data_IF_066672569529
#
_entry.id   IF_066672569529
#
_cell.length_a   1.000
_cell.length_b   1.000
_cell.length_c   1.000
_cell.angle_alpha   90.00
_cell.angle_beta   90.00
_cell.angle_gamma   90.00
#
_symmetry.space_group_name_H-M   'P 1'
#
loop_
_entity.id
_entity.type
_entity.pdbx_description
1 polymer ?
#
# COMPACT_ATOMS: atom_id res chain seq x y z
N UNK A 1 7.76 2.02 12.89
CA UNK A 1 8.30 1.07 13.71
C UNK A 1 7.22 0.18 13.83
N UNK A 2 7.86 -1.18 13.51
CA UNK A 2 7.07 -1.92 13.55
C UNK A 2 6.74 -2.40 14.97
N UNK A 3 5.23 -2.46 15.59
CA UNK A 3 4.74 -2.74 16.94
C UNK A 3 5.00 -4.06 16.76
N UNK A 4 6.00 -5.57 17.44
CA UNK A 4 5.57 -6.65 17.79
C UNK A 4 4.10 -7.05 18.25
N UNK A 5 3.23 -7.53 17.72
CA UNK A 5 1.99 -7.91 18.46
C UNK A 5 2.06 -8.88 20.08
N UNK A 6 1.35 -8.52 21.02
CA UNK A 6 1.12 -9.88 21.85
C UNK A 6 -0.24 -10.31 22.22
N UNK A 7 -0.32 -11.80 22.49
CA UNK A 7 -1.50 -11.84 22.22
C UNK A 7 -1.88 -12.34 23.78
N UNK A 8 -2.86 -11.65 23.79
CA UNK A 8 -3.90 -11.58 25.04
C UNK A 8 -5.28 -12.63 25.33
N UNK A 9 -5.15 -13.47 26.34
CA UNK A 9 -6.43 -14.19 26.18
C UNK A 9 -5.96 -15.62 25.77
N UNK A 10 -7.21 -16.59 25.89
CA UNK A 10 -6.88 -18.22 26.32
C UNK A 10 -6.90 -18.29 23.79
N UNK A 11 -5.62 -18.39 23.73
CA UNK A 11 -5.58 -18.34 22.83
C UNK A 11 -5.73 -20.50 22.89
N UNK A 12 -6.48 -21.19 21.95
CA UNK A 12 -6.25 -22.32 21.61
C UNK A 12 -4.76 -23.43 21.49
N UNK A 13 -4.06 -22.21 21.18
CA UNK A 13 -2.58 -22.63 20.60
C UNK A 13 -1.51 -22.41 21.91
N UNK A 14 -2.09 -22.24 23.41
CA UNK A 14 -1.20 -21.49 24.44
C UNK A 14 -0.18 -20.67 24.30
N UNK A 15 -0.33 -19.73 23.32
CA UNK A 15 0.70 -18.23 22.98
C UNK A 15 0.24 -17.37 23.64
N UNK A 16 -0.77 -17.79 25.11
CA UNK A 16 -1.06 -16.75 25.90
C UNK A 16 0.26 -16.46 26.23
N UNK A 17 0.60 -14.78 26.64
CA UNK A 17 2.02 -14.45 27.21
C UNK A 17 3.05 -14.26 26.59
N UNK A 18 3.38 -14.70 24.80
CA UNK A 18 4.69 -14.74 24.56
C UNK A 18 5.29 -13.58 23.69
N UNK A 19 5.83 -13.09 23.78
CA UNK A 19 6.21 -12.11 23.06
C UNK A 19 6.79 -12.78 21.42
N UNK A 20 5.37 -12.30 20.61
CA UNK A 20 5.81 -12.91 19.13
C UNK A 20 7.00 -13.14 18.12
N UNK A 21 8.15 -13.69 18.25
CA UNK A 21 9.14 -13.56 17.41
C UNK A 21 10.53 -13.86 17.81
N UNK A 22 10.53 -14.16 19.11
CA UNK A 22 11.64 -14.30 20.19
C UNK A 22 11.51 -16.40 19.80
N UNK A 23 13.23 -16.51 20.07
CA UNK A 23 13.33 -17.54 19.97
C UNK A 23 13.63 -18.27 21.32
N UNK A 24 14.01 -16.98 22.03
CA UNK A 24 14.09 -17.58 23.34
C UNK A 24 13.48 -16.16 24.40
N UNK A 25 12.24 -16.15 25.17
CA UNK A 25 11.57 -15.85 25.31
C UNK A 25 11.88 -14.73 26.89
N UNK A 26 12.19 -13.27 26.95
CA UNK A 26 12.84 -13.15 28.12
C UNK A 26 12.07 -12.75 29.03
N UNK A 27 12.44 -13.09 30.39
CA UNK A 27 12.03 -12.93 31.57
C UNK A 27 11.08 -11.39 31.57
N UNK A 28 9.20 -12.17 31.43
CA UNK A 28 8.72 -10.61 31.49
C UNK A 28 8.62 -9.74 33.01
N UNK A 29 8.64 -8.98 32.92
CA UNK A 29 8.57 -8.02 34.00
C UNK A 29 7.45 -7.72 34.86
N UNK A 30 6.62 -7.83 35.68
CA UNK A 30 5.70 -7.60 36.40
C UNK A 30 4.79 -6.41 35.48
N UNK A 31 3.76 -6.34 35.36
CA UNK A 31 2.96 -5.12 34.94
C UNK A 31 2.77 -4.49 35.91
N UNK A 32 3.19 -3.11 35.48
CA UNK A 32 2.85 -2.07 37.19
C UNK A 32 1.37 -1.68 37.19
N UNK A 33 0.31 -2.36 36.12
CA UNK A 33 -1.22 -2.00 36.44
C UNK A 33 -1.92 -2.99 35.47
N UNK A 34 -3.28 -3.62 36.33
CA UNK A 34 -4.06 -4.06 34.88
C UNK A 34 -4.97 -3.28 34.77
N UNK A 35 -6.03 -2.91 33.63
CA UNK A 35 -7.37 -2.84 33.44
C UNK A 35 -8.08 -3.70 32.51
N UNK A 36 -8.94 -4.05 33.30
CA UNK A 36 -9.74 -5.20 32.40
C UNK A 36 -10.15 -4.82 30.93
N UNK A 37 -10.19 -4.09 30.49
CA UNK A 37 -10.43 -3.95 29.25
C UNK A 37 -9.63 -3.15 27.98
N UNK A 38 -8.60 -2.73 28.43
CA UNK A 38 -7.31 -1.97 27.88
C UNK A 38 -6.02 -2.70 27.89
N UNK A 39 -5.22 -3.50 27.56
CA UNK A 39 -3.32 -3.56 27.08
C UNK A 39 -2.91 -2.63 26.52
N UNK A 40 -2.05 -2.09 27.63
CA UNK A 40 -1.18 -1.26 27.15
C UNK A 40 0.10 -2.12 26.57
N UNK A 41 0.21 -1.90 25.48
CA UNK A 41 1.40 -2.64 24.81
C UNK A 41 2.96 -2.20 25.56
N UNK A 42 3.13 -3.45 26.68
CA UNK A 42 4.56 -3.88 27.10
C UNK A 42 5.71 -3.32 26.21
N UNK A 43 7.12 -2.61 26.38
CA UNK A 43 8.02 -2.91 25.80
C UNK A 43 8.58 -4.07 26.01
N UNK A 44 9.58 -5.17 25.70
CA UNK A 44 10.03 -6.33 25.67
C UNK A 44 11.33 -5.21 25.46
N UNK A 45 12.26 -5.44 27.16
CA UNK A 45 13.62 -5.01 26.54
C UNK A 45 14.93 -5.63 26.88
N UNK A 46 15.61 -5.62 25.79
CA UNK A 46 16.68 -6.19 25.52
C UNK A 46 16.94 -5.91 23.78
N UNK A 47 18.11 -5.39 23.52
CA UNK A 47 18.71 -5.42 22.15
C UNK A 47 18.38 -6.85 21.89
N UNK A 48 17.73 -7.33 20.81
CA UNK A 48 17.67 -8.06 20.04
C UNK A 48 19.21 -8.28 18.96
N UNK A 49 19.90 -9.38 19.49
CA UNK A 49 20.62 -9.47 18.53
C UNK A 49 19.69 -9.94 17.66
N UNK A 50 19.40 -9.02 16.24
CA UNK A 50 18.35 -9.45 15.26
C UNK A 50 18.97 -10.75 14.53
N UNK A 51 18.57 -11.72 14.65
CA UNK A 51 18.21 -13.52 14.14
C UNK A 51 18.82 -13.07 12.83
N UNK A 52 19.93 -13.80 12.60
CA UNK A 52 20.65 -13.46 11.07
C UNK A 52 19.89 -13.95 10.40
N UNK A 53 20.13 -12.93 9.28
CA UNK A 53 19.14 -12.89 8.27
C UNK A 53 19.23 -14.09 7.65
N UNK A 54 18.00 -14.91 7.59
CA UNK A 54 18.20 -16.69 7.00
C UNK A 54 18.74 -15.96 5.61
N UNK A 55 20.12 -16.71 5.68
CA UNK A 55 21.12 -16.71 4.91
C UNK A 55 20.96 -16.10 3.47
N UNK A 56 20.86 -14.94 2.87
CA UNK A 56 20.58 -14.39 1.70
C UNK A 56 20.81 -15.38 0.58
N UNK A 57 19.93 -15.89 -0.07
CA UNK A 57 20.15 -16.99 -1.40
C UNK A 57 21.48 -16.09 -2.19
N UNK A 58 22.75 -16.51 -2.54
CA UNK A 58 23.81 -16.34 -3.04
C UNK A 58 23.36 -15.31 -3.82
N UNK A 59 23.79 -13.49 -3.76
CA UNK A 59 23.65 -12.49 -4.98
C UNK A 59 23.74 -12.92 -5.96
N UNK A 60 23.07 -13.27 -7.10
CA UNK A 60 23.22 -13.87 -8.32
C UNK A 60 22.44 -14.52 -8.90
N UNK A 61 21.54 -15.27 -8.32
CA UNK A 61 20.59 -16.12 -9.32
C UNK A 61 19.29 -15.38 -9.13
N UNK A 62 19.32 -14.26 -10.37
CA UNK A 62 18.26 -13.61 -10.68
C UNK A 62 16.73 -14.37 -11.08
N UNK A 63 15.64 -14.35 -10.20
CA UNK A 63 14.66 -15.14 -10.37
C UNK A 63 13.49 -14.39 -11.02
N UNK A 64 13.96 -14.88 -12.56
CA UNK A 64 13.06 -15.39 -13.24
C UNK A 64 11.87 -15.69 -13.46
N UNK A 65 11.98 -16.65 -12.09
CA UNK A 65 10.74 -17.32 -11.43
C UNK A 65 9.61 -17.13 -12.07
N UNK A 66 8.26 -17.75 -12.04
CA UNK A 66 7.12 -17.05 -12.08
C UNK A 66 6.92 -16.65 -11.14
N UNK A 67 6.02 -15.35 -11.45
CA UNK A 67 5.03 -14.55 -10.19
C UNK A 67 3.79 -14.56 -11.11
N UNK A 68 2.53 -14.13 -10.40
CA UNK A 68 1.78 -13.53 -10.45
C UNK A 68 1.05 -13.19 -9.29
N UNK A 69 -0.28 -11.91 -9.02
CA UNK A 69 -0.78 -11.87 -8.21
C UNK A 69 -2.14 -12.25 -8.79
N UNK A 70 -3.51 -11.10 -8.20
CA UNK A 70 -4.61 -10.94 -8.46
C UNK A 70 -4.75 -11.02 -10.01
N UNK A 71 -4.29 -9.56 -10.52
CA UNK A 71 -4.49 -8.91 -11.69
C UNK A 71 -3.51 -9.34 -12.88
N UNK A 72 -2.00 -9.69 -12.37
CA UNK A 72 -1.27 -9.39 -13.49
C UNK A 72 -0.06 -11.03 -13.19
N UNK A 73 0.59 -11.77 -13.92
CA UNK A 73 1.44 -12.63 -13.47
C UNK A 73 2.09 -12.91 -15.14
N UNK A 74 3.47 -13.43 -15.20
CA UNK A 74 4.34 -14.09 -15.76
C UNK A 74 4.52 -15.69 -15.00
N UNK A 75 3.83 -16.50 -16.27
CA UNK A 75 3.86 -18.06 -15.16
C UNK A 75 4.76 -18.96 -15.80
N UNK A 76 5.46 -18.69 -17.19
CA UNK A 76 6.52 -19.51 -17.47
C UNK A 76 7.71 -18.76 -18.70
N UNK A 77 8.64 -19.22 -18.04
CA UNK A 77 10.42 -18.18 -19.13
C UNK A 77 9.73 -18.07 -20.37
N UNK A 78 9.33 -18.82 -21.41
CA UNK A 78 8.94 -18.68 -22.61
C UNK A 78 7.46 -17.86 -23.00
N UNK A 79 7.00 -17.15 -22.41
CA UNK A 79 5.52 -17.04 -22.41
C UNK A 79 4.54 -16.82 -21.10
N UNK A 80 3.42 -17.42 -21.44
CA UNK A 80 2.86 -17.36 -19.64
C UNK A 80 2.08 -16.26 -19.29
N UNK A 81 1.80 -15.19 -19.99
CA UNK A 81 1.38 -14.20 -19.54
C UNK A 81 0.08 -14.01 -19.11
N UNK A 82 -0.50 -13.40 -17.79
CA UNK A 82 -1.91 -13.20 -17.96
C UNK A 82 -2.02 -11.53 -17.50
N UNK A 83 -3.61 -11.52 -17.95
CA UNK A 83 -4.21 -9.87 -17.16
C UNK A 83 -5.52 -10.16 -16.59
N UNK A 84 -6.23 -10.26 -15.68
CA UNK A 84 -7.40 -10.37 -15.19
C UNK A 84 -7.96 -9.01 -14.74
N UNK A 85 -7.48 -7.92 -14.95
CA UNK A 85 -7.62 -6.65 -14.82
C UNK A 85 -9.16 -6.62 -16.05
N UNK A 86 -9.87 -6.16 -15.49
CA UNK A 86 -11.42 -6.01 -16.38
C UNK A 86 -11.01 -4.51 -16.98
N UNK A 87 -11.18 -5.09 -18.18
CA UNK A 87 -11.25 -4.16 -19.28
C UNK A 87 -12.49 -3.50 -19.84
N UNK A 88 -13.76 -2.26 -19.23
CA UNK A 88 -15.02 -1.58 -19.90
C UNK A 88 -14.32 -1.65 -21.34
N UNK A 89 -15.77 -1.62 -21.85
CA UNK A 89 -15.91 -1.73 -23.30
C UNK A 89 -17.26 -1.22 -23.06
N UNK A 90 -17.38 -0.37 -24.57
CA UNK A 90 -18.89 0.40 -24.90
C UNK A 90 -19.54 -0.62 -25.60
N UNK A 91 -18.93 -0.72 -26.68
CA UNK A 91 -20.17 -1.14 -27.93
C UNK A 91 -18.94 -2.70 -28.23
N UNK A 92 -18.07 -2.39 -28.52
CA UNK A 92 -17.25 -3.89 -29.47
C UNK A 92 -15.76 -3.57 -28.31
N UNK A 93 -15.24 -5.24 -28.41
CA UNK A 93 -13.85 -5.19 -28.22
C UNK A 93 -13.05 -6.13 -29.52
N UNK A 94 -12.22 -5.39 -29.59
CA UNK A 94 -11.21 -6.27 -30.63
C UNK A 94 -9.97 -5.93 -30.07
N UNK A 95 -9.18 -7.85 -30.11
CA UNK A 95 -8.39 -7.78 -29.97
C UNK A 95 -7.26 -7.97 -31.26
N UNK A 96 -5.88 -7.34 -31.26
CA UNK A 96 -5.28 -7.61 -32.37
C UNK A 96 -3.73 -7.95 -31.44
N UNK A 97 -3.07 -9.26 -32.32
CA UNK A 97 -1.97 -9.61 -31.88
C UNK A 97 -1.24 -9.17 -33.55
N UNK A 98 0.19 -8.70 -33.13
CA UNK A 98 1.23 -8.52 -34.26
C UNK A 98 2.08 -9.15 -33.89
N UNK A 99 2.66 -9.65 -34.73
CA UNK A 99 4.11 -10.36 -34.49
C UNK A 99 5.21 -9.93 -35.47
N UNK A 100 6.58 -9.77 -35.12
CA UNK A 100 7.30 -9.64 -35.91
C UNK A 100 8.02 -11.05 -36.66
N UNK A 101 7.44 -12.19 -36.41
CA UNK A 101 7.31 -13.36 -37.26
C UNK A 101 6.58 -14.20 -37.14
N UNK A 102 6.50 -14.97 -38.06
CA UNK A 102 5.28 -15.83 -38.14
C UNK A 102 5.68 -17.21 -36.95
N UNK A 103 4.69 -17.62 -36.04
CA UNK A 103 4.80 -18.24 -34.99
C UNK A 103 3.43 -18.58 -34.83
N UNK A 104 3.50 -19.73 -33.96
CA UNK A 104 2.05 -20.45 -32.82
C UNK A 104 1.67 -19.43 -31.85
N UNK A 105 0.22 -18.88 -31.82
CA UNK A 105 0.12 -18.14 -30.39
C UNK A 105 -1.35 -18.97 -29.68
N UNK A 106 -1.57 -18.70 -28.37
CA UNK A 106 -2.74 -19.05 -27.68
C UNK A 106 -2.78 -18.35 -26.82
N UNK A 107 -4.01 -18.38 -26.37
CA UNK A 107 -5.15 -17.27 -26.04
C UNK A 107 -6.16 -17.32 -25.63
N UNK A 108 -6.48 -17.12 -24.36
CA UNK A 108 -7.73 -17.11 -23.42
C UNK A 108 -7.81 -15.36 -23.34
N UNK A 109 -9.45 -15.04 -24.20
CA UNK A 109 -10.23 -13.99 -23.74
C UNK A 109 -11.66 -13.77 -23.61
N UNK A 110 -11.75 -13.34 -22.32
CA UNK A 110 -12.99 -13.30 -21.41
C UNK A 110 -13.44 -12.43 -21.35
N UNK A 111 -14.64 -12.23 -21.22
CA UNK A 111 -15.48 -11.03 -21.73
C UNK A 111 -17.28 -11.35 -20.93
N UNK A 112 -17.71 -10.52 -20.57
CA UNK A 112 -18.99 -10.80 -20.04
C UNK A 112 -19.62 -8.96 -20.29
N UNK A 113 -21.01 -9.07 -21.09
CA UNK A 113 -21.65 -7.55 -21.09
C UNK A 113 -22.43 -7.59 -19.59
N UNK A 114 -22.57 -6.05 -19.75
CA UNK A 114 -23.64 -5.42 -18.88
C UNK A 114 -22.97 -5.62 -17.05
N UNK A 115 -22.00 -6.02 -17.08
CA UNK A 115 -21.16 -5.82 -15.78
C UNK A 115 -20.25 -4.87 -15.24
N UNK A 116 -21.34 -4.27 -14.45
CA UNK A 116 -20.13 -3.08 -13.93
C UNK A 116 -18.55 -3.46 -13.31
N UNK A 117 -17.07 -2.42 -13.62
CA UNK A 117 -16.57 -2.21 -13.28
C UNK A 117 -16.06 -2.08 -11.92
N UNK A 118 -15.68 -2.49 -10.92
CA UNK A 118 -15.59 -1.91 -9.65
C UNK A 118 -13.75 -1.98 -9.41
N UNK A 119 -13.40 -0.73 -8.97
CA UNK A 119 -12.09 -0.71 -8.73
C UNK A 119 -11.97 -0.40 -6.54
N UNK A 120 -11.77 -1.08 -5.95
CA UNK A 120 -11.69 -1.13 -4.51
C UNK A 120 -13.64 -0.92 -4.41
N UNK A 121 -14.06 0.27 -3.79
CA UNK A 121 -15.03 0.19 -3.24
C UNK A 121 -16.13 1.47 -4.64
N UNK A 122 -14.89 1.78 -5.74
CA UNK A 122 -15.87 2.34 -6.67
C UNK A 122 -16.12 1.71 -8.04
N UNK A 123 -17.58 1.93 -8.20
CA UNK A 123 -17.75 2.04 -9.39
C UNK A 123 -17.41 2.58 -10.52
N UNK A 124 -16.75 2.48 -11.46
CA UNK A 124 -16.75 3.14 -12.91
C UNK A 124 -17.21 3.44 -13.25
N UNK A 125 -17.04 4.53 -14.35
CA UNK A 125 -18.41 5.41 -15.24
C UNK A 125 -18.09 4.07 -16.16
N UNK A 126 -19.63 4.06 -17.01
CA UNK A 126 -19.84 3.39 -18.07
C UNK A 126 -18.60 3.75 -19.27
N UNK A 127 -18.29 5.25 -19.73
CA UNK A 127 -17.52 5.46 -20.27
C UNK A 127 -15.62 5.57 -20.11
N UNK A 128 -15.70 4.77 -18.93
CA UNK A 128 -14.46 4.11 -18.26
C UNK A 128 -13.41 3.61 -19.20
N UNK A 129 -12.59 3.72 -19.52
CA UNK A 129 -11.61 2.88 -20.67
C UNK A 129 -10.43 3.02 -19.54
N UNK A 130 -9.20 1.45 -19.40
CA UNK A 130 -8.61 1.00 -19.66
C UNK A 130 -7.32 1.31 -20.00
N UNK A 131 -6.75 2.43 -19.82
CA UNK A 131 -5.46 3.16 -20.95
C UNK A 131 -3.84 2.04 -20.28
N UNK A 132 -2.98 1.82 -21.01
CA UNK A 132 -1.39 2.00 -20.73
C UNK A 132 -0.67 2.77 -21.30
N UNK A 133 0.05 3.44 -20.03
CA UNK A 133 1.02 3.97 -20.70
C UNK A 133 2.81 3.73 -20.39
N UNK A 134 3.51 3.59 -21.17
CA UNK A 134 4.57 3.37 -21.72
C UNK A 134 5.35 4.36 -21.56
N UNK A 135 6.55 4.09 -20.31
CA UNK A 135 7.75 5.16 -20.65
C UNK A 135 9.31 3.86 -21.26
N UNK A 136 9.83 4.48 -22.26
CA UNK A 136 11.10 3.80 -21.41
C UNK A 136 12.23 4.98 -22.14
N UNK A 137 13.63 4.97 -21.50
CA UNK A 137 14.12 5.77 -21.29
C UNK A 137 15.58 6.04 -20.73
N UNK A 138 16.24 6.55 -21.39
CA UNK A 138 17.92 6.72 -20.55
C UNK A 138 17.70 7.87 -20.30
N UNK A 139 18.15 7.80 -18.40
CA UNK A 139 17.96 9.22 -17.66
C UNK A 139 19.21 9.84 -17.28
N UNK A 140 19.71 10.99 -17.19
CA UNK A 140 20.92 11.21 -16.18
C UNK A 140 21.11 11.57 -14.95
N UNK A 141 22.12 11.80 -13.94
CA UNK A 141 21.82 11.98 -12.88
C UNK A 141 21.23 13.35 -12.50
N UNK A 142 20.08 13.19 -11.67
CA UNK A 142 19.29 14.24 -11.31
C UNK A 142 18.20 14.36 -12.52
N UNK A 143 18.11 13.51 -13.42
CA UNK A 143 17.06 13.84 -14.70
C UNK A 143 15.38 13.77 -14.26
N UNK A 144 14.61 14.50 -14.46
CA UNK A 144 13.48 14.57 -13.75
C UNK A 144 12.58 14.28 -15.11
N UNK A 145 11.63 13.14 -14.95
CA UNK A 145 11.12 12.46 -16.40
C UNK A 145 9.89 12.11 -16.01
N UNK A 146 8.63 12.51 -16.74
CA UNK A 146 7.32 12.03 -16.43
C UNK A 146 7.61 10.44 -17.11
N UNK A 147 6.61 9.72 -16.26
CA UNK A 147 6.74 8.43 -16.61
C UNK A 147 5.28 8.36 -17.18
N UNK A 148 4.06 9.19 -16.47
CA UNK A 148 2.84 9.42 -17.42
C UNK A 148 2.32 10.43 -16.98
N UNK A 149 1.48 10.92 -18.65
CA UNK A 149 1.04 12.42 -18.22
C UNK A 149 -0.10 12.10 -19.57
N UNK A 150 -1.67 11.89 -18.14
CA UNK A 150 -2.64 12.53 -18.50
C UNK A 150 -3.99 13.68 -18.46
N UNK A 151 -3.86 14.37 -19.96
CA UNK A 151 -4.18 15.83 -20.07
C UNK A 151 -5.08 16.02 -19.37
N UNK A 152 -5.43 17.75 -19.13
CA UNK A 152 -6.52 17.83 -18.28
C UNK A 152 -8.09 17.57 -19.08
N UNK A 153 -9.27 17.72 -18.52
CA UNK A 153 -10.51 16.90 -19.05
C UNK A 153 -10.26 15.67 -19.03
N UNK A 154 -9.61 14.54 -18.49
CA UNK A 154 -9.43 13.54 -17.97
C UNK A 154 -9.73 13.12 -16.57
N UNK A 155 -10.42 12.76 -15.67
CA UNK A 155 -10.70 11.89 -14.90
C UNK A 155 -10.26 10.58 -14.76
N UNK A 156 -9.80 9.88 -13.68
CA UNK A 156 -9.48 8.72 -13.64
C UNK A 156 -8.71 8.17 -12.32
N UNK A 157 -7.87 7.11 -12.48
CA UNK A 157 -7.67 6.53 -11.25
C UNK A 157 -6.75 5.41 -11.73
N UNK A 158 -5.47 5.20 -11.09
CA UNK A 158 -4.08 5.29 -11.41
C UNK A 158 -4.13 3.57 -10.69
N UNK A 159 -4.26 2.69 -11.65
CA UNK A 159 -4.21 0.92 -11.39
C UNK A 159 -3.29 0.11 -10.70
N UNK A 160 -2.57 0.40 -11.67
CA UNK A 160 -0.72 -0.33 -11.80
C UNK A 160 0.38 0.00 -12.40
N UNK A 161 1.26 0.25 -11.52
CA UNK A 161 2.75 0.33 -12.19
C UNK A 161 3.61 -1.03 -11.87
N UNK A 162 4.45 -0.57 -13.25
CA UNK A 162 5.73 -1.67 -13.58
C UNK A 162 6.48 -1.23 -13.74
N UNK A 163 7.84 -0.62 -13.17
CA UNK A 163 8.71 -0.24 -12.83
C UNK A 163 10.14 -1.17 -13.36
N UNK A 164 10.29 -1.43 -14.40
CA UNK A 164 11.81 -1.33 -14.46
C UNK A 164 13.37 -0.86 -15.12
N UNK A 165 14.06 -1.26 -13.90
CA UNK A 165 15.45 -0.09 -13.82
C UNK A 165 16.37 -0.98 -14.02
N UNK A 166 17.56 -0.20 -14.79
CA UNK A 166 18.74 -0.40 -14.74
C UNK A 166 20.30 0.56 -14.94
N UNK A 167 20.97 0.63 -14.15
CA UNK A 167 22.03 1.68 -13.44
C UNK A 167 23.19 0.64 -12.92
N UNK A 168 24.02 1.38 -12.99
CA UNK A 168 25.26 1.08 -12.65
C UNK A 168 25.59 1.06 -11.09
N UNK A 169 24.80 1.49 -10.61
CA UNK A 169 24.24 1.25 -9.00
C UNK A 169 22.53 1.39 -8.58
N UNK A 170 22.33 1.06 -7.46
CA UNK A 170 20.68 1.43 -6.95
C UNK A 170 20.22 3.05 -6.58
N UNK A 171 21.16 3.34 -7.25
CA UNK A 171 21.45 5.16 -6.32
C UNK A 171 19.59 5.76 -6.92
N UNK A 172 19.07 5.38 -7.92
CA UNK A 172 17.97 5.46 -8.45
C UNK A 172 16.67 5.00 -7.80
N UNK A 173 17.12 4.34 -6.77
CA UNK A 173 16.25 3.61 -5.21
C UNK A 173 16.04 5.07 -4.22
N UNK A 174 17.14 5.85 -3.94
CA UNK A 174 16.84 7.04 -3.55
C UNK A 174 15.49 8.23 -4.00
N UNK A 175 15.02 7.94 -5.12
CA UNK A 175 14.34 9.01 -5.84
C UNK A 175 12.91 8.30 -5.26
N UNK A 176 11.87 9.42 -4.97
CA UNK A 176 10.59 9.15 -4.77
C UNK A 176 9.63 9.27 -6.04
N UNK A 177 8.33 8.54 -5.75
CA UNK A 177 7.31 8.53 -6.82
C UNK A 177 6.85 10.25 -6.63
N UNK A 178 6.12 10.59 -7.43
CA UNK A 178 5.38 12.10 -7.46
C UNK A 178 4.35 11.85 -8.43
N UNK A 179 3.31 12.47 -7.93
CA UNK A 179 1.99 12.68 -8.41
C UNK A 179 1.62 14.47 -8.85
N UNK A 180 2.05 14.92 -10.00
CA UNK A 180 1.07 16.36 -9.72
C UNK A 180 -1.01 15.79 -10.80
N UNK A 181 -1.35 16.01 -9.55
CA UNK A 181 -2.92 16.13 -9.69
C UNK A 181 -3.79 17.35 -9.74
N UNK A 182 -4.52 17.07 -10.67
CA UNK A 182 -5.67 18.05 -11.50
C UNK A 182 -4.83 19.32 -11.66
N UNK A 183 -3.76 19.98 -11.86
CA UNK A 183 -2.84 20.79 -12.30
C UNK A 183 -2.23 21.43 -11.35
N UNK A 184 -2.39 20.72 -10.20
CA UNK A 184 -0.88 21.33 -8.99
C UNK A 184 0.32 21.20 -9.51
N UNK A 185 0.68 22.35 -9.15
CA UNK A 185 2.36 23.00 -8.84
C UNK A 185 3.04 21.95 -8.23
N UNK A 186 2.29 21.70 -7.11
CA UNK A 186 3.34 21.31 -5.92
C UNK A 186 3.18 19.23 -6.08
N UNK A 187 3.99 18.67 -6.07
CA UNK A 187 3.90 17.60 -5.93
C UNK A 187 2.92 16.59 -4.75
N UNK A 188 2.37 15.94 -4.93
CA UNK A 188 1.86 15.23 -4.21
C UNK A 188 3.29 13.32 -4.32
N UNK A 189 3.70 13.35 -3.08
CA UNK A 189 4.25 12.32 -2.94
C UNK A 189 4.03 11.28 -2.81
N UNK A 190 4.19 10.14 -3.67
CA UNK A 190 3.65 9.09 -3.05
C UNK A 190 4.40 8.21 -2.56
N UNK A 191 5.23 8.41 -2.41
CA UNK A 191 7.05 7.34 -1.80
C UNK A 191 8.01 8.71 -0.65
N UNK A 192 8.89 7.96 0.13
CA UNK A 192 9.95 8.43 0.45
C UNK A 192 11.09 8.43 -0.77
N UNK A 193 11.12 7.13 -0.99
CA UNK A 193 12.03 6.41 -2.00
C UNK A 193 11.28 5.43 -3.39
N UNK A 194 12.35 4.81 -4.20
CA UNK A 194 11.46 4.51 -4.62
C UNK A 194 11.22 3.02 -4.47
N UNK A 195 11.53 2.30 -3.53
CA UNK A 195 11.75 1.23 -3.00
C UNK A 195 10.50 1.25 -2.03
N UNK A 196 10.63 2.13 -1.41
CA UNK A 196 9.31 2.26 -0.48
C UNK A 196 7.85 2.44 -1.37
N UNK A 197 8.07 2.87 -2.29
CA UNK A 197 6.48 3.31 -3.37
C UNK A 197 5.95 1.82 -3.61
N UNK A 198 6.96 1.08 -3.19
CA UNK A 198 6.87 -0.61 -4.05
C UNK A 198 6.72 -1.65 -2.46
N UNK A 199 6.27 -1.08 -1.44
CA UNK A 199 6.08 -1.46 -0.24
C UNK A 199 7.32 -2.33 0.70
N UNK A 200 8.99 -2.05 -0.36
CA UNK A 200 9.83 -2.63 0.50
C UNK A 200 10.68 -1.36 1.13
N UNK A 201 11.87 -1.44 1.51
CA UNK A 201 12.66 -0.91 2.21
C UNK A 201 14.52 -1.11 2.22
N UNK A 202 15.20 -0.02 2.29
CA UNK A 202 16.74 -0.44 2.71
C UNK A 202 17.02 -0.90 1.19
N UNK A 203 17.03 -0.44 0.20
CA UNK A 203 17.43 -1.09 -1.43
C UNK A 203 16.34 -2.16 -1.67
N UNK A 204 15.58 -2.89 -0.68
CA UNK A 204 15.26 -4.14 -1.15
C UNK A 204 16.06 -5.40 -0.57
N UNK A 205 16.77 -4.88 0.68
CA UNK A 205 18.14 -6.02 1.66
C UNK A 205 17.21 -7.32 1.36
N UNK A 206 16.04 -7.49 1.62
CA UNK A 206 15.48 -9.02 2.11
C UNK A 206 15.38 -9.65 0.73
N UNK A 207 15.60 -9.14 -0.84
CA UNK A 207 15.51 -9.74 -2.27
C UNK A 207 13.72 -9.67 -2.70
N UNK A 208 13.47 -10.53 -3.25
CA UNK A 208 12.83 -10.63 -3.85
C UNK A 208 11.63 -11.14 -3.22
N UNK A 209 10.46 -10.33 -3.45
CA UNK A 209 8.75 -10.45 -2.58
C UNK A 209 7.68 -10.34 -3.86
N UNK A 210 6.79 -11.22 -3.53
CA UNK A 210 5.69 -11.14 -4.40
C UNK A 210 4.49 -11.01 -3.27
N UNK A 211 3.48 -10.33 -3.13
CA UNK A 211 2.32 -9.99 -2.81
C UNK A 211 1.24 -9.21 -3.51
N UNK A 212 0.09 -9.65 -3.16
CA UNK A 212 -1.41 -8.95 -4.23
C UNK A 212 -1.22 -7.33 -4.41
N UNK A 213 -0.73 -7.06 -3.60
CA UNK A 213 -0.69 -5.47 -3.53
C UNK A 213 1.39 -4.82 -4.29
N UNK A 214 1.68 -5.60 -4.16
CA UNK A 214 3.27 -4.90 -4.89
C UNK A 214 4.25 -6.28 -5.01
N UNK A 215 5.50 -6.48 -5.52
CA UNK A 215 6.69 -7.29 -5.42
C UNK A 215 8.00 -6.64 -5.98
N UNK A 216 9.26 -7.21 -5.77
CA UNK A 216 10.08 -7.34 -7.05
C UNK A 216 9.91 -8.56 -7.42
N UNK A 217 9.92 -8.60 -8.58
CA UNK A 217 10.56 -9.85 -9.61
C UNK A 217 11.38 -10.26 -10.35
N UNK A 218 12.63 -8.85 -10.07
CA UNK A 218 13.82 -9.55 -10.34
C UNK A 218 14.83 -8.30 -9.47
N UNK A 219 15.97 -9.13 -9.18
CA UNK A 219 16.87 -8.20 -8.67
C UNK A 219 18.30 -8.72 -9.07
N UNK A 220 18.97 -8.01 -9.33
CA UNK A 220 20.83 -8.72 -9.59
C UNK A 220 21.50 -8.31 -8.87
N UNK A 221 21.15 -7.77 -7.85
CA UNK A 221 22.46 -7.13 -6.85
C UNK A 221 23.60 -6.03 -7.51
N UNK A 222 23.25 -6.05 -9.12
CA UNK A 222 24.00 -5.18 -9.63
C UNK A 222 23.51 -3.95 -10.01
N UNK A 223 22.46 -3.47 -9.85
CA UNK A 223 21.62 -1.79 -10.28
C UNK A 223 20.54 -2.66 -11.30
N UNK A 224 20.14 -3.48 -11.56
CA UNK A 224 19.12 -3.55 -11.56
C UNK A 224 17.88 -4.60 -11.51
N UNK A 225 16.59 -3.96 -11.91
CA UNK A 225 15.32 -4.35 -10.89
C UNK A 225 13.87 -4.67 -11.99
N UNK A 226 13.11 -5.35 -11.42
CA UNK A 226 11.79 -5.33 -12.11
C UNK A 226 11.00 -5.10 -10.60
N UNK A 227 10.06 -3.89 -10.46
CA UNK A 227 9.10 -4.19 -9.73
C UNK A 227 7.81 -3.68 -9.64
N UNK A 228 6.65 -4.10 -8.77
CA UNK A 228 5.22 -3.59 -9.41
C UNK A 228 4.64 -3.40 -8.08
N UNK A 229 3.73 -2.36 -8.73
CA UNK A 229 2.65 -1.45 -7.29
C UNK A 229 1.20 -1.59 -7.73
N UNK A 230 0.13 -2.83 -7.43
CA UNK A 230 -1.10 -2.58 -8.07
C UNK A 230 -1.75 -1.51 -6.41
N UNK A 231 -2.69 -0.58 -7.62
CA UNK A 231 -3.29 0.20 -6.58
C UNK A 231 -5.08 0.00 -6.71
N UNK A 232 -5.44 -1.36 -6.46
CA UNK A 232 -6.78 -1.99 -6.11
C UNK A 232 -7.49 -2.03 -5.31
N UNK A 233 -6.75 -1.62 -4.45
CA UNK A 233 -7.56 -1.03 -2.38
C UNK A 233 -6.77 0.42 -2.24
N UNK A 234 -6.05 1.17 -2.67
CA UNK A 234 -5.22 2.39 -2.77
C UNK A 234 -5.28 3.16 -4.08
N UNK A 235 -6.47 3.00 -4.63
CA UNK A 235 -6.50 4.10 -5.66
C UNK A 235 -6.32 5.60 -5.65
N UNK A 236 -4.59 6.15 -6.43
CA UNK A 236 -4.85 7.53 -6.36
C UNK A 236 -6.30 8.06 -7.79
N UNK A 237 -6.97 8.43 -7.42
CA UNK A 237 -7.81 9.27 -7.92
C UNK A 237 -6.81 10.78 -8.65
N UNK A 238 -7.88 11.29 -9.69
CA UNK A 238 -7.87 12.45 -10.21
C UNK A 238 -8.86 12.84 -11.01
N UNK A 239 -9.25 14.31 -11.13
CA UNK A 239 -10.17 14.56 -11.63
C UNK A 239 -10.25 15.15 -12.76
N UNK A 240 -8.84 16.28 -13.43
CA UNK A 240 -8.56 17.16 -13.97
C UNK A 240 -6.79 16.77 -14.97
N UNK A 241 -6.82 15.39 -14.93
CA UNK A 241 -5.45 14.87 -15.48
C UNK A 241 -4.66 14.85 -14.38
N UNK A 242 -3.29 14.14 -14.53
CA UNK A 242 -2.38 13.81 -13.56
C UNK A 242 -1.13 13.43 -14.25
N UNK A 243 0.42 13.68 -13.77
CA UNK A 243 1.70 13.52 -13.87
C UNK A 243 2.08 12.47 -13.20
N UNK A 244 2.51 11.56 -13.52
CA UNK A 244 3.02 10.66 -12.52
C UNK A 244 4.89 11.05 -12.84
N UNK A 245 5.84 11.31 -12.06
CA UNK A 245 7.04 12.33 -12.52
C UNK A 245 8.16 11.12 -11.46
N UNK A 246 9.23 11.36 -12.14
CA UNK A 246 10.02 10.17 -11.16
C UNK A 246 11.78 10.62 -11.64
N UNK A 247 12.49 11.15 -10.34
CA UNK A 247 13.74 11.43 -11.10
C UNK A 247 14.89 10.24 -10.91
N UNK A 248 15.96 10.84 -11.53
CA UNK A 248 16.84 9.33 -11.11
C UNK A 248 18.00 10.15 -10.05
N UNK A 249 18.12 9.06 -9.19
CA UNK A 249 19.59 9.36 -8.56
C UNK A 249 19.33 10.72 -7.48
N UNK A 250 18.34 10.90 -6.92
CA UNK A 250 17.79 12.10 -6.19
C UNK A 250 18.18 12.54 -5.20
N UNK A 251 18.47 13.56 -4.53
CA UNK A 251 18.60 14.22 -3.14
C UNK A 251 17.59 14.37 -2.53
N UNK A 252 17.80 14.39 -1.31
CA UNK A 252 16.72 15.01 -0.46
C UNK A 252 16.89 16.34 0.42
N UNK A 253 15.87 17.15 0.51
CA UNK A 253 15.53 18.31 1.22
C UNK A 253 14.33 18.79 1.58
N UNK A 254 14.83 19.12 3.36
CA UNK A 254 12.96 19.47 3.60
C UNK A 254 12.01 18.91 3.82
N UNK A 255 10.82 19.29 3.39
CA UNK A 255 9.40 18.81 3.22
C UNK A 255 9.59 18.28 1.68
N UNK A 256 10.52 18.15 0.63
CA UNK A 256 10.44 17.98 -0.42
C UNK A 256 9.81 19.25 -1.65
N UNK A 257 10.21 19.15 -2.57
CA UNK A 257 9.72 19.67 -3.98
C UNK A 257 9.63 18.47 -5.12
N UNK A 258 9.16 19.76 -6.35
CA UNK A 258 9.96 18.84 -7.36
C UNK A 258 11.13 18.44 -7.58
N UNK A 259 12.08 19.20 -7.47
CA UNK A 259 13.64 19.10 -7.87
C UNK A 259 14.17 17.98 -6.22
N UNK A 260 13.43 17.66 -5.37
CA UNK A 260 14.22 16.97 -3.94
C UNK A 260 12.97 16.05 -3.33
N UNK A 261 13.75 15.03 -2.86
CA UNK A 261 12.49 14.02 -2.18
C UNK A 261 12.63 15.23 -0.65
N UNK A 262 11.21 14.75 0.23
CA UNK A 262 11.18 14.99 1.49
C UNK A 262 12.20 14.23 2.26
N UNK A 263 12.72 14.53 3.36
CA UNK A 263 13.61 13.77 4.56
C UNK A 263 12.87 14.24 6.02
N UNK A 264 11.92 15.16 6.20
CA UNK A 264 11.23 15.71 7.61
C UNK A 264 9.36 15.56 7.16
N UNK A 265 9.02 15.20 8.06
CA UNK A 265 7.27 15.45 8.77
C UNK A 265 7.03 16.85 8.29
N UNK A 266 6.43 17.28 7.64
CA UNK A 266 5.57 18.94 6.98
C UNK A 266 4.35 18.66 7.50
N UNK A 267 4.07 19.61 8.11
CA UNK A 267 2.70 20.25 8.54
C UNK A 267 1.44 20.49 7.40
N UNK A 268 1.03 20.13 6.83
CA UNK A 268 -0.53 21.05 6.00
C UNK A 268 -0.56 22.13 6.35
N UNK A 269 -0.15 23.39 5.60
CA UNK A 269 0.14 24.82 5.70
C UNK A 269 1.59 25.24 6.09
N UNK A 270 2.43 24.85 6.00
CA UNK A 270 3.38 25.60 6.37
C UNK A 270 4.04 26.02 5.16
N UNK A 271 4.05 26.29 3.83
CA UNK A 271 4.06 26.57 2.60
C UNK A 271 4.23 28.45 3.11
N UNK A 272 5.62 28.62 3.12
CA UNK A 272 6.33 30.57 3.38
C UNK A 272 5.85 31.16 4.34
N UNK A 273 6.47 30.71 5.54
CA UNK A 273 6.75 31.63 6.73
C UNK A 273 8.38 30.88 7.19
N UNK A 274 9.77 31.68 6.99
CA UNK A 274 10.50 31.73 7.55
C UNK A 274 10.65 30.76 9.19
N UNK A 275 10.96 29.11 8.88
CA UNK A 275 11.39 28.85 10.67
C UNK A 275 12.33 29.88 11.17
N UNK A 276 11.65 31.43 12.12
CA UNK A 276 12.29 31.19 13.24
C UNK A 276 12.47 30.18 13.98
N UNK A 277 13.45 29.94 14.74
CA UNK A 277 13.89 28.35 15.71
C UNK A 277 12.97 28.76 16.69
N UNK A 278 12.00 27.91 16.98
CA UNK A 278 10.71 27.13 18.17
C UNK A 278 12.09 26.81 19.23
N UNK A 279 12.80 28.01 19.52
CA UNK A 279 13.16 27.52 21.37
C UNK A 279 12.09 27.73 21.82
N UNK A 280 12.07 26.70 22.91
CA UNK A 280 11.64 27.11 24.30
C UNK A 280 10.06 26.73 24.26
N UNK A 281 9.89 25.43 23.84
CA UNK A 281 9.18 24.74 25.30
C UNK A 281 9.06 23.39 25.75
N UNK A 282 9.51 24.00 26.90
CA UNK A 282 10.10 22.40 27.47
C UNK A 282 9.18 21.62 27.93
N UNK A 283 9.82 20.66 27.18
CA UNK A 283 9.32 18.81 27.32
C UNK A 283 10.82 18.30 27.61
N UNK A 284 11.00 18.51 28.61
CA UNK A 284 12.35 17.87 29.42
C UNK A 284 12.17 16.47 29.84
N UNK A 285 12.75 15.59 29.69
CA UNK A 285 13.31 14.53 29.93
C UNK A 285 13.42 12.67 29.16
N UNK A 286 12.52 12.62 28.53
CA UNK A 286 11.67 11.08 28.70
C UNK A 286 12.23 10.47 27.00
N UNK A 287 12.28 11.68 25.95
CA UNK A 287 12.47 11.32 24.47
C UNK A 287 13.50 11.59 23.98
N UNK A 288 14.29 11.93 24.70
CA UNK A 288 16.32 12.44 23.87
C UNK A 288 16.45 10.90 23.96
N UNK A 289 16.14 9.74 25.55
CA UNK A 289 17.16 8.48 25.32
C UNK A 289 16.76 7.89 24.93
N UNK A 290 15.48 7.68 23.80
CA UNK A 290 14.99 7.12 23.20
C UNK A 290 15.36 7.34 21.50
N UNK A 291 15.72 8.74 21.33
CA UNK A 291 16.29 9.10 20.28
C UNK A 291 17.93 8.77 19.96
N UNK A 292 18.52 8.72 21.14
CA UNK A 292 20.36 8.33 21.17
C UNK A 292 20.54 6.84 21.02
N UNK A 293 19.64 6.10 21.74
CA UNK A 293 19.85 4.64 21.53
C UNK A 293 19.75 4.07 20.34
N UNK A 294 18.93 4.80 19.48
CA UNK A 294 18.84 4.35 18.07
C UNK A 294 19.61 4.26 17.38
N UNK A 295 20.28 5.99 17.23
CA UNK A 295 20.93 6.29 16.71
C UNK A 295 22.42 5.63 16.40
N UNK A 296 23.07 4.59 17.26
CA UNK A 296 24.06 4.46 17.41
C UNK A 296 24.06 2.87 16.43
N UNK A 297 23.06 2.41 16.53
CA UNK A 297 23.01 1.00 15.06
C UNK A 297 22.60 1.67 14.20
N UNK A 298 21.68 2.32 14.34
CA UNK A 298 21.37 2.93 12.89
C UNK A 298 22.60 3.33 11.79
N UNK A 299 23.20 4.33 12.47
CA UNK A 299 24.13 4.85 12.14
C UNK A 299 25.64 3.97 11.76
N UNK A 300 25.40 2.83 12.15
CA UNK A 300 26.12 1.61 12.12
C UNK A 300 25.61 0.84 10.74
N UNK A 301 24.32 0.68 10.83
CA UNK A 301 23.99 0.16 9.65
C UNK A 301 23.86 0.72 7.87
N UNK A 302 23.35 1.84 8.19
CA UNK A 302 23.69 3.03 7.41
C UNK A 302 25.37 3.11 6.73
N UNK A 303 26.30 2.81 7.73
CA UNK A 303 27.49 2.94 7.47
C UNK A 303 27.76 1.72 6.75
N UNK A 304 27.46 1.13 7.39
CA UNK A 304 27.76 -0.87 6.38
C UNK A 304 27.43 -0.74 5.10
N UNK A 305 26.47 -0.51 5.01
CA UNK A 305 25.23 -0.18 3.88
C UNK A 305 26.07 1.29 2.93
N UNK A 306 26.56 1.96 3.19
CA UNK A 306 27.32 3.37 2.87
C UNK A 306 28.85 2.78 2.88
N UNK A 307 28.99 2.24 3.42
CA UNK A 307 30.68 2.04 3.21
C UNK A 307 30.93 1.15 1.87
N UNK A 308 29.72 -0.04 1.47
CA UNK A 308 29.26 -0.21 0.09
C UNK A 308 29.01 0.60 -0.81
N UNK A 309 28.58 2.03 -0.54
CA UNK A 309 28.08 2.88 -1.55
C UNK A 309 29.13 4.13 -1.37
N UNK A 310 30.18 4.02 -0.45
CA UNK A 310 31.20 5.63 -0.35
C UNK A 310 32.62 5.01 -0.32
N UNK A 311 32.79 4.29 -1.44
CA UNK A 311 34.60 4.56 -2.02
C UNK A 311 33.71 4.95 -3.09
N UNK A 312 32.67 5.53 -3.66
CA UNK A 312 32.49 6.27 -5.14
C UNK A 312 32.06 7.87 -4.24
N UNK A 313 32.98 8.85 -4.26
CA UNK A 313 32.64 10.24 -5.18
C UNK A 313 31.30 10.07 -6.01
N UNK A 314 30.24 10.61 -5.18
CA UNK A 314 28.79 10.54 -6.20
C UNK A 314 29.34 10.64 -7.83
N UNK A 315 28.85 9.43 -8.27
CA UNK A 315 29.53 9.21 -9.68
C UNK A 315 29.03 10.40 -10.52
N UNK A 316 30.05 10.79 -11.37
CA UNK A 316 29.36 12.42 -12.53
C UNK A 316 28.91 11.59 -13.61
N UNK A 317 27.73 10.45 -13.91
CA UNK A 317 27.29 9.76 -14.87
C UNK A 317 26.58 8.54 -14.38
N UNK A 318 26.36 8.59 -13.29
CA UNK A 318 25.25 7.59 -13.21
C UNK A 318 24.00 7.29 -13.89
N UNK A 319 23.71 6.99 -15.14
CA UNK A 319 22.90 6.76 -16.24
C UNK A 319 22.10 5.80 -15.60
N UNK A 320 20.92 5.90 -15.81
CA UNK A 320 19.56 4.56 -15.60
C UNK A 320 18.96 4.52 -16.74
N UNK A 321 18.61 3.31 -16.94
CA UNK A 321 17.67 2.96 -18.05
C UNK A 321 16.12 2.89 -17.38
N UNK A 322 15.62 3.41 -17.64
CA UNK A 322 14.11 2.66 -17.04
C UNK A 322 12.99 2.12 -18.88
N UNK A 323 11.83 1.45 -18.09
CA UNK A 323 11.01 1.30 -18.81
C UNK A 323 9.85 0.25 -18.09
N UNK A 324 8.79 1.28 -17.60
CA UNK A 324 7.68 1.54 -16.94
C UNK A 324 6.29 1.44 -17.51
N UNK A 325 6.00 0.88 -17.35
CA UNK A 325 4.21 0.15 -17.80
C UNK A 325 3.15 0.91 -16.58
N UNK A 326 2.28 1.37 -17.37
CA UNK A 326 1.70 2.40 -15.81
C UNK A 326 0.06 1.80 -16.47
N UNK A 327 -0.66 1.26 -15.88
CA UNK A 327 -2.08 1.13 -16.17
C UNK A 327 -2.83 2.23 -15.32
N UNK A 328 -3.87 2.68 -16.04
CA UNK A 328 -4.65 3.44 -15.67
C UNK A 328 -6.42 3.10 -16.03
N UNK A 329 -7.06 3.89 -15.38
CA UNK A 329 -8.91 3.75 -15.71
C UNK A 329 -9.32 5.28 -15.81
N UNK A 330 -9.56 5.76 -16.98
CA UNK A 330 -10.09 6.99 -17.24
C UNK A 330 -11.37 7.16 -17.95
N UNK A 331 -11.53 8.25 -18.28
CA UNK A 331 -12.93 8.74 -17.97
C UNK A 331 -13.42 10.22 -18.43
N UNK A 332 -14.22 10.78 -18.90
CA UNK A 332 -14.56 11.84 -19.20
C UNK A 332 -14.57 12.73 -17.82
N UNK A 333 -14.26 14.02 -17.77
CA UNK A 333 -14.43 14.35 -16.58
C UNK A 333 -15.77 14.90 -15.98
N UNK A 334 -16.78 15.32 -16.98
CA UNK A 334 -18.12 14.90 -16.34
C UNK A 334 -18.70 14.14 -15.92
N UNK A 335 -18.31 12.60 -16.12
CA UNK A 335 -18.25 11.64 -15.40
C UNK A 335 -17.93 11.12 -14.41
N UNK A 336 -19.27 10.89 -13.64
CA UNK A 336 -18.74 11.13 -11.89
C UNK A 336 -19.00 9.79 -11.61
N UNK A 337 -18.00 8.76 -11.11
CA UNK A 337 -17.52 7.74 -10.54
C UNK A 337 -18.73 7.59 -9.37
N UNK A 338 -19.85 6.63 -9.22
CA UNK A 338 -20.32 6.64 -8.24
C UNK A 338 -19.58 5.57 -7.19
N UNK A 339 -19.37 6.06 -6.35
CA UNK A 339 -19.30 5.52 -4.76
C UNK A 339 -20.67 4.85 -4.96
N UNK A 340 -20.67 3.68 -5.27
CA UNK A 340 -22.15 2.50 -5.20
C UNK A 340 -22.01 2.70 -3.64
N UNK A 341 -23.12 2.99 -2.80
CA UNK A 341 -23.55 2.39 -1.51
C UNK A 341 -23.41 1.30 -1.80
N UNK A 342 -22.48 0.78 -1.05
CA UNK A 342 -21.55 -0.60 -0.82
C UNK A 342 -22.55 -1.52 -1.70
N UNK A 343 -22.58 -2.14 -2.32
CA UNK A 343 -23.33 -3.05 -2.85
C UNK A 343 -23.66 -3.91 -2.22
N UNK A 344 -25.01 -4.21 -2.03
CA UNK A 344 -26.29 -4.91 -0.28
C UNK A 344 -25.86 -6.22 -1.00
N UNK A 345 -24.39 -6.59 -0.71
CA UNK A 345 -24.12 -8.09 -0.50
C UNK A 345 -24.57 -8.47 1.01
N UNK A 346 -24.47 -9.71 1.31
CA UNK A 346 -24.91 -10.19 2.55
C UNK A 346 -24.19 -9.96 3.43
N UNK A 347 -22.88 -10.14 3.09
CA UNK A 347 -21.76 -9.82 3.93
C UNK A 347 -21.48 -7.95 4.10
N UNK A 348 -21.60 -7.29 2.98
CA UNK A 348 -21.75 -5.85 3.96
C UNK A 348 -22.86 -5.56 4.57
N UNK A 349 -24.06 -6.07 4.51
CA UNK A 349 -25.51 -5.88 5.42
C UNK A 349 -24.92 -6.39 6.73
N UNK A 350 -24.53 -7.54 6.86
CA UNK A 350 -23.98 -8.39 8.44
C UNK A 350 -23.14 -7.66 8.78
N UNK A 351 -21.82 -7.23 8.33
CA UNK A 351 -20.96 -6.02 8.81
C UNK A 351 -21.58 -4.60 9.42
N UNK A 352 -22.24 -3.91 8.54
CA UNK A 352 -23.02 -3.27 9.10
C UNK A 352 -24.31 -3.22 10.34
N UNK A 353 -25.09 -4.38 10.43
CA UNK A 353 -25.81 -4.90 11.55
C UNK A 353 -24.76 -5.70 12.45
N UNK A 354 -23.35 -6.11 12.26
CA UNK A 354 -22.49 -6.07 13.45
C UNK A 354 -22.08 -4.82 14.60
N UNK A 355 -21.84 -3.93 13.50
CA UNK A 355 -21.22 -2.39 13.73
C UNK A 355 -22.62 -1.85 14.65
N UNK A 356 -23.39 -2.08 14.04
CA UNK A 356 -24.82 -1.28 14.84
C UNK A 356 -25.27 -1.87 16.17
N UNK A 357 -25.22 -3.44 16.24
CA UNK A 357 -25.21 -4.07 17.38
C UNK A 357 -24.19 -3.80 18.70
N UNK A 358 -23.12 -3.50 17.94
CA UNK A 358 -21.73 -2.72 19.00
C UNK A 358 -22.19 -1.70 19.42
N UNK A 359 -22.54 -0.94 18.79
CA UNK A 359 -23.09 0.85 19.14
C UNK A 359 -23.98 0.60 19.72
N UNK A 360 -25.29 -0.17 20.08
CA UNK A 360 -26.14 -0.63 21.00
C UNK A 360 -25.77 -0.98 21.99
N UNK A 361 -24.48 -2.12 22.45
CA UNK A 361 -23.67 -2.36 23.00
C UNK A 361 -23.44 -1.74 24.39
N UNK A 362 -22.45 -0.75 23.52
CA UNK A 362 -21.75 0.24 23.76
C UNK A 362 -22.25 1.79 24.74
N UNK A 363 -23.54 1.97 23.70
CA UNK A 363 -25.13 2.80 24.14
C UNK A 363 -25.12 2.33 25.63
N UNK A 364 -25.13 1.09 25.91
CA UNK A 364 -25.53 0.28 27.25
C UNK A 364 -27.47 0.27 26.78
N UNK A 365 -27.79 0.06 25.66
CA UNK A 365 -29.01 -0.26 24.63
C UNK A 365 -29.19 -1.36 25.28
N UNK A 366 -28.44 -2.50 25.08
CA UNK A 366 -28.67 -3.65 25.04
C UNK A 366 -27.74 -4.61 26.16
N UNK A 367 -28.63 -5.26 26.93
CA UNK A 367 -27.79 -5.84 27.52
C UNK A 367 -26.75 -6.73 26.87
N UNK A 368 -25.60 -7.32 27.43
CA UNK A 368 -24.57 -8.40 27.40
C UNK A 368 -24.95 -9.37 26.52
N UNK A 369 -25.80 -10.30 27.11
CA UNK A 369 -26.69 -11.14 27.13
C UNK A 369 -27.55 -11.09 25.47
N UNK A 370 -28.00 -10.18 25.61
CA UNK A 370 -29.18 -9.63 24.18
C UNK A 370 -28.16 -9.54 23.55
N UNK A 371 -26.97 -8.38 23.39
CA UNK A 371 -25.60 -8.48 22.00
C UNK A 371 -25.51 -9.55 21.37
N UNK A 372 -24.58 -10.23 22.77
CA UNK A 372 -24.35 -11.81 21.99
C UNK A 372 -25.15 -12.73 21.37
N UNK A 373 -26.49 -12.93 21.98
CA UNK A 373 -27.24 -13.77 21.34
C UNK A 373 -27.73 -12.55 19.82
N UNK A 374 -27.81 -11.61 19.25
CA UNK A 374 -28.48 -10.79 18.31
C UNK A 374 -26.90 -10.88 17.40
N UNK A 375 -25.89 -10.92 17.52
CA UNK A 375 -23.98 -11.03 17.17
C UNK A 375 -24.17 -12.54 16.47
N UNK A 376 -24.68 -13.85 17.66
CA UNK A 376 -25.00 -15.16 17.13
C UNK A 376 -25.29 -15.32 15.40
N UNK A 377 -26.92 -15.17 15.58
CA UNK A 377 -27.65 -14.91 14.55
C UNK A 377 -27.27 -14.61 13.16
N UNK A 378 -27.03 -13.18 13.38
CA UNK A 378 -26.28 -12.73 12.51
C UNK A 378 -25.17 -13.64 11.75
N UNK A 379 -24.23 -13.43 12.56
CA UNK A 379 -23.21 -14.48 12.19
C UNK A 379 -23.48 -15.80 11.40
N UNK A 380 -24.94 -16.48 12.20
CA UNK A 380 -25.18 -17.58 11.76
C UNK A 380 -26.06 -17.86 10.12
N UNK A 381 -26.07 -16.82 10.02
CA UNK A 381 -26.35 -16.10 8.19
C UNK A 381 -28.18 -16.30 7.92
N UNK A 382 -28.72 -16.49 8.82
CA UNK A 382 -30.30 -16.06 8.43
C UNK A 382 -30.34 -14.70 7.68
N UNK A 383 -30.68 -14.73 6.62
CA UNK A 383 -30.93 -13.30 5.70
C UNK A 383 -31.66 -12.77 6.19
N UNK A 384 -33.20 -13.13 6.63
CA UNK A 384 -34.27 -12.40 7.36
C UNK A 384 -33.50 -11.64 8.82
N UNK A 385 -32.88 -12.21 9.36
CA UNK A 385 -32.24 -11.70 10.79
C UNK A 385 -31.17 -10.22 10.13
N UNK A 386 -30.60 -10.62 9.41
CA UNK A 386 -30.21 -9.16 8.68
C UNK A 386 -30.61 -8.48 7.94
N UNK A 387 -31.48 -8.63 7.54
CA UNK A 387 -32.37 -7.47 6.59
C UNK A 387 -33.53 -7.40 8.24
N UNK A 388 -34.36 -7.32 9.13
CA UNK A 388 -34.65 -6.85 10.12
C UNK A 388 -33.75 -6.14 11.01
N UNK A 389 -32.32 -6.20 11.15
CA UNK A 389 -31.11 -5.52 12.04
C UNK A 389 -30.73 -4.31 10.90
N UNK A 390 -30.56 -4.60 9.56
CA UNK A 390 -30.32 -3.81 8.36
C UNK A 390 -31.23 -2.75 8.50
N UNK A 391 -32.45 -2.84 8.39
CA UNK A 391 -33.65 -2.00 8.37
C UNK A 391 -33.64 -1.02 9.94
N UNK A 392 -33.05 -1.33 10.94
CA UNK A 392 -32.83 -0.61 11.73
C UNK A 392 -31.51 0.02 11.68
N UNK A 393 -30.10 -1.09 11.16
CA UNK A 393 -29.10 0.29 11.06
C UNK A 393 -28.41 1.47 10.23
N UNK A 394 -30.24 1.66 9.05
CA UNK A 394 -29.74 3.13 8.84
C UNK A 394 -30.61 4.70 9.34
N UNK A 395 -30.38 4.73 11.10
CA UNK A 395 -30.53 5.38 11.56
C UNK A 395 -29.67 5.15 12.76
N UNK A 396 -29.73 6.31 13.62
CA UNK A 396 -29.45 6.39 14.69
C UNK A 396 -29.18 5.28 15.94
N UNK A 397 -28.36 4.57 16.58
CA UNK A 397 -28.55 3.46 17.43
C UNK A 397 -29.45 4.14 18.78
N UNK A 398 -30.40 3.68 19.36
CA UNK A 398 -31.52 4.22 20.38
C UNK A 398 -31.57 3.17 20.88
N UNK A 399 -32.22 3.54 22.09
CA UNK A 399 -33.39 2.84 23.29
C UNK A 399 -34.31 2.45 22.29
N UNK A 400 -35.20 2.71 21.92
CA UNK A 400 -36.11 2.34 20.63
C UNK A 400 -35.31 1.51 19.79
N UNK A 401 -34.82 1.27 19.11
CA UNK A 401 -34.30 0.84 17.95
C UNK A 401 -33.72 -1.03 18.84
N UNK A 402 -32.58 -0.81 19.92
CA UNK A 402 -32.52 -1.89 20.88
C UNK A 402 -33.84 -2.77 21.22
N UNK A 403 -34.74 -1.74 22.05
CA UNK A 403 -35.92 -2.67 22.49
C UNK A 403 -37.16 -3.22 21.31
N UNK A 404 -37.07 -2.49 20.07
CA UNK A 404 -37.67 -3.35 18.96
C UNK A 404 -37.15 -4.67 18.30
N UNK A 405 -35.45 -4.60 18.84
CA UNK A 405 -34.68 -5.95 18.29
C UNK A 405 -35.14 -6.51 19.14
N UNK A 406 -34.73 -6.44 20.70
CA UNK A 406 -35.01 -7.56 21.78
C UNK A 406 -36.33 -8.23 22.15
N UNK A 407 -37.18 -7.51 21.35
CA UNK A 407 -39.04 -8.07 21.17
C UNK A 407 -38.64 -9.13 20.00
N UNK A 408 -38.24 -8.84 18.91
CA UNK A 408 -37.95 -9.13 17.46
C UNK A 408 -37.42 -11.25 17.47
N UNK A 409 -36.31 -10.55 18.26
CA UNK A 409 -35.23 -11.96 18.71
C UNK A 409 -35.59 -12.51 19.63
#
# INVERSE_FOLDING_TARGET
PDQPGFVCGHDPNNNTGACLGWKDVPSVDDCDGTYPEMCRVCHCRGTPSPPAPPASGPPGTGDHGPWGTALFGHTANNGGVYSTVRIPFGKSLRATLTAPASGTFWFIIRGVENLPVVLGDMTLPADARLKLHRYKGATTLNELVTLMDVPPATSGALLAVRFDASGKSYGYLEACMRALIDGATSPLFLSSGAEDYFLSAYYFNEGNFKTPNSGLTYYDGKGTLSAYKIHDRDPILWHDGIKLVFRNCETTSGCGDLEHCPNQFCLPNTTARAQTPWANATATTTATAAATALEGPMAQLKRALSDDANTSSAPTNELALYSTLIWSYQWQKKSTPSVTPFIDTLEARRRRCLDFLVALGRAAYLSEEEELRLVSRIRGGATEDIDVVAAYATGEPSRRSARALSRLF
#
